data_IF_587039024758
#
_entry.id   IF_587039024758
#
_cell.length_a   1.000
_cell.length_b   1.000
_cell.length_c   1.000
_cell.angle_alpha   90.00
_cell.angle_beta   90.00
_cell.angle_gamma   90.00
#
_symmetry.space_group_name_H-M   'P 1'
#
loop_
_entity.id
_entity.type
_entity.pdbx_description
1 polymer ?
#
# COMPACT_ATOMS: atom_id res chain seq x y z
N UNK A 1 42.74 -68.89 -3.34
CA UNK A 1 44.17 -68.25 -2.41
C UNK A 1 44.97 -67.86 -3.67
N UNK A 2 44.78 -66.77 -3.72
CA UNK A 2 46.23 -65.60 -4.27
C UNK A 2 45.95 -64.31 -3.37
N UNK A 3 47.20 -64.06 -2.94
CA UNK A 3 47.35 -63.01 -1.63
C UNK A 3 47.42 -61.59 -2.42
N UNK A 4 46.08 -60.69 -2.11
CA UNK A 4 46.30 -59.17 -2.97
C UNK A 4 47.69 -58.76 -2.06
N UNK A 5 49.00 -58.99 -2.98
CA UNK A 5 50.10 -58.10 -2.40
C UNK A 5 49.72 -56.24 -2.43
N UNK A 6 49.91 -56.04 -0.75
CA UNK A 6 49.77 -54.53 -1.02
C UNK A 6 50.81 -53.61 -1.36
N UNK A 7 50.24 -52.98 -2.42
CA UNK A 7 51.06 -52.19 -2.84
C UNK A 7 51.48 -51.21 -1.89
N UNK A 8 52.70 -51.19 -1.20
CA UNK A 8 53.31 -50.06 -0.21
C UNK A 8 53.41 -48.82 -1.45
N UNK A 9 53.07 -48.16 -1.21
CA UNK A 9 53.38 -47.09 -1.75
C UNK A 9 53.74 -46.11 -1.05
N UNK A 10 55.63 -45.96 -1.03
CA UNK A 10 55.91 -45.32 -0.07
C UNK A 10 56.18 -43.39 -0.44
N UNK A 11 55.00 -42.71 0.41
CA UNK A 11 54.46 -41.60 0.01
C UNK A 11 55.79 -40.85 0.10
N UNK A 12 57.37 -41.12 1.04
CA UNK A 12 58.46 -40.35 0.90
C UNK A 12 58.90 -39.90 -0.20
N UNK A 13 59.26 -40.35 -1.52
CA UNK A 13 59.43 -40.42 -2.89
C UNK A 13 59.05 -39.21 -3.51
N UNK A 14 57.39 -38.46 -3.09
CA UNK A 14 56.93 -37.51 -3.71
C UNK A 14 57.61 -36.32 -3.17
N UNK A 15 58.83 -36.13 -3.09
CA UNK A 15 59.11 -34.95 -2.59
C UNK A 15 59.37 -33.55 -3.58
N UNK A 16 57.73 -32.75 -3.88
CA UNK A 16 57.74 -31.80 -4.72
C UNK A 16 59.49 -30.99 -4.35
N UNK A 17 60.15 -30.24 -5.98
CA UNK A 17 60.80 -29.48 -5.37
C UNK A 17 60.23 -27.83 -5.49
N UNK A 18 59.70 -27.10 -4.23
CA UNK A 18 59.56 -25.92 -3.55
C UNK A 18 60.28 -24.62 -5.04
N UNK A 19 59.36 -24.81 -5.96
CA UNK A 19 60.09 -23.65 -6.84
C UNK A 19 59.86 -22.26 -6.78
N UNK A 20 59.41 -22.14 -5.49
CA UNK A 20 59.70 -20.54 -4.25
C UNK A 20 61.19 -20.86 -3.28
N UNK A 21 61.98 -19.82 -3.21
CA UNK A 21 63.01 -20.29 -1.51
C UNK A 21 61.78 -20.27 -1.01
N UNK A 22 62.11 -20.71 0.22
CA UNK A 22 61.18 -20.80 1.53
C UNK A 22 61.36 -19.30 2.30
N UNK A 23 60.11 -18.64 2.70
CA UNK A 23 60.19 -17.13 2.70
C UNK A 23 61.15 -17.28 4.64
N UNK A 24 61.89 -15.95 4.07
CA UNK A 24 62.61 -15.65 5.05
C UNK A 24 62.06 -15.68 6.52
N UNK A 25 61.65 -16.18 7.29
CA UNK A 25 61.10 -16.50 8.94
C UNK A 25 61.94 -14.79 9.35
N UNK A 26 61.28 -13.59 9.06
CA UNK A 26 62.14 -13.10 9.81
C UNK A 26 61.63 -13.26 11.29
N UNK A 27 62.36 -13.35 12.25
CA UNK A 27 62.35 -13.27 13.65
C UNK A 27 62.30 -12.20 14.24
N UNK A 28 62.00 -10.83 13.87
CA UNK A 28 61.05 -9.96 14.31
C UNK A 28 60.24 -10.01 15.20
N UNK A 29 60.28 -9.26 16.69
CA UNK A 29 58.97 -8.87 17.11
C UNK A 29 57.93 -8.94 16.58
N UNK A 30 57.26 -9.06 15.36
CA UNK A 30 55.92 -9.06 14.62
C UNK A 30 54.95 -8.46 16.06
N UNK A 31 55.16 -7.33 16.22
CA UNK A 31 54.42 -6.81 16.87
C UNK A 31 53.24 -6.37 15.81
N UNK A 32 52.06 -6.77 15.41
CA UNK A 32 50.65 -6.81 15.15
C UNK A 32 50.85 -5.42 15.61
N UNK A 33 50.25 -4.89 15.04
CA UNK A 33 50.37 -3.50 15.33
C UNK A 33 48.33 -3.63 15.19
N UNK A 34 47.96 -3.67 16.13
CA UNK A 34 46.92 -3.77 16.90
C UNK A 34 46.19 -2.31 16.40
N UNK A 35 46.19 -1.98 15.06
CA UNK A 35 45.31 -0.66 15.15
C UNK A 35 43.85 -1.59 14.38
N UNK A 36 43.34 -2.55 15.08
CA UNK A 36 42.20 -2.95 14.46
C UNK A 36 41.35 -1.35 14.58
N UNK A 37 41.62 -0.70 15.58
CA UNK A 37 41.34 0.36 16.10
C UNK A 37 41.28 1.64 14.94
N UNK A 38 41.74 1.35 13.85
CA UNK A 38 41.46 2.53 12.76
C UNK A 38 40.79 2.01 11.35
N UNK A 39 39.93 0.84 11.62
CA UNK A 39 39.36 0.39 10.60
C UNK A 39 37.87 0.88 11.24
N UNK A 40 37.64 2.20 11.10
CA UNK A 40 35.76 3.13 11.46
C UNK A 40 35.32 2.56 10.22
N UNK A 41 34.97 0.92 10.30
CA UNK A 41 34.04 0.49 9.61
C UNK A 41 32.77 1.24 9.16
N UNK A 42 32.83 2.12 8.48
CA UNK A 42 31.87 3.32 7.95
C UNK A 42 30.95 3.18 6.76
N UNK A 43 29.82 2.45 7.16
CA UNK A 43 28.74 1.89 6.08
C UNK A 43 28.62 2.99 5.36
N UNK A 44 28.73 3.21 4.11
CA UNK A 44 28.35 3.93 3.49
C UNK A 44 27.14 3.81 3.15
N UNK A 45 26.23 4.61 3.40
CA UNK A 45 24.67 4.34 3.24
C UNK A 45 24.21 5.33 1.86
N UNK A 46 25.15 5.90 0.71
CA UNK A 46 25.09 6.11 -0.06
C UNK A 46 25.17 5.23 -1.13
N UNK A 47 25.86 4.14 -0.85
CA UNK A 47 26.27 3.09 -1.59
C UNK A 47 24.69 1.70 -2.05
N UNK A 48 23.67 2.04 -1.08
CA UNK A 48 22.60 1.52 -1.30
C UNK A 48 22.09 1.58 -1.99
N UNK A 49 21.82 3.15 -3.17
CA UNK A 49 21.03 3.48 -4.22
C UNK A 49 21.29 1.89 -5.02
N UNK A 50 19.90 1.24 -4.85
CA UNK A 50 19.61 0.41 -5.33
C UNK A 50 19.60 0.73 -6.99
N UNK A 51 19.84 0.51 -8.16
CA UNK A 51 19.74 1.07 -9.50
C UNK A 51 18.86 0.91 -10.01
N UNK A 52 18.11 -0.74 -9.56
CA UNK A 52 16.67 -1.37 -10.00
C UNK A 52 15.76 -0.33 -10.07
N UNK A 53 15.06 -0.13 -10.87
CA UNK A 53 13.69 0.74 -10.83
C UNK A 53 13.02 0.40 -9.79
N UNK A 54 12.52 -0.98 -9.89
CA UNK A 54 11.89 -1.77 -9.09
C UNK A 54 12.07 -1.76 -7.29
N UNK A 55 13.37 -2.25 -7.08
CA UNK A 55 13.96 -1.50 -5.84
C UNK A 55 13.46 -0.13 -4.84
N UNK A 56 13.44 0.58 -6.10
CA UNK A 56 13.36 2.44 -5.28
C UNK A 56 11.76 2.20 -5.20
N UNK A 57 10.67 1.80 -6.26
CA UNK A 57 9.42 1.71 -5.71
C UNK A 57 9.17 0.98 -4.64
N UNK A 58 9.79 -0.22 -4.60
CA UNK A 58 9.50 -1.23 -3.43
C UNK A 58 9.74 -0.20 -2.20
N UNK A 59 11.26 0.65 -1.85
CA UNK A 59 11.43 1.42 -1.13
C UNK A 59 10.58 2.50 -0.89
N UNK A 60 10.32 3.13 -1.94
CA UNK A 60 9.08 4.16 -1.59
C UNK A 60 7.58 4.01 -1.36
N UNK A 61 7.12 2.60 -1.81
CA UNK A 61 5.92 2.02 -0.93
C UNK A 61 6.17 1.97 0.43
N UNK A 62 7.08 1.39 0.71
CA UNK A 62 7.83 1.06 2.30
C UNK A 62 7.81 2.23 2.87
N UNK A 63 8.16 3.47 2.40
CA UNK A 63 8.07 5.00 2.96
C UNK A 63 6.70 5.03 2.94
N UNK A 64 5.83 4.98 2.06
CA UNK A 64 4.41 5.49 2.13
C UNK A 64 3.75 4.82 3.25
N UNK A 65 4.14 3.44 3.69
CA UNK A 65 3.41 3.20 5.09
C UNK A 65 3.72 3.54 6.19
N UNK A 66 5.20 3.98 6.69
CA UNK A 66 5.72 5.07 7.50
C UNK A 66 5.48 6.25 7.23
N UNK A 67 5.84 7.09 6.62
CA UNK A 67 5.87 8.76 6.78
C UNK A 67 4.93 8.93 5.31
N UNK A 68 4.74 10.56 5.67
CA UNK A 68 4.48 11.01 4.28
C UNK A 68 5.17 11.29 2.99
N UNK A 69 5.29 11.35 1.83
CA UNK A 69 6.51 11.01 0.67
C UNK A 69 6.18 12.24 0.07
N UNK A 70 7.96 12.74 -0.07
CA UNK A 70 8.35 13.75 -0.64
C UNK A 70 7.56 13.46 -1.79
N UNK A 71 7.17 15.31 -2.37
CA UNK A 71 6.56 15.44 -3.64
C UNK A 71 7.72 15.06 -4.93
N UNK A 72 8.86 14.87 -4.70
CA UNK A 72 9.83 14.42 -5.67
C UNK A 72 9.90 12.85 -5.98
N UNK A 73 10.15 12.33 -4.75
CA UNK A 73 9.29 10.91 -4.75
C UNK A 73 7.96 10.65 -5.53
N UNK A 74 7.04 10.92 -5.22
CA UNK A 74 6.01 11.06 -5.65
C UNK A 74 5.85 11.01 -7.20
N UNK A 75 6.62 12.24 -7.59
CA UNK A 75 6.64 12.30 -9.03
C UNK A 75 7.58 10.98 -9.82
N UNK A 76 8.23 11.04 -9.09
CA UNK A 76 9.32 9.28 -9.24
C UNK A 76 8.14 8.30 -9.92
N UNK A 77 7.71 8.04 -8.80
CA UNK A 77 6.62 6.70 -8.23
C UNK A 77 5.95 6.57 -9.66
N UNK A 78 4.92 8.12 -10.16
CA UNK A 78 4.25 7.91 -10.96
C UNK A 78 4.64 7.85 -12.57
N UNK A 79 5.62 8.09 -12.80
CA UNK A 79 6.48 8.13 -13.94
C UNK A 79 7.11 6.82 -14.07
N UNK A 80 7.89 6.20 -13.06
CA UNK A 80 8.17 4.67 -13.17
C UNK A 80 7.12 3.72 -13.36
N UNK A 81 5.62 3.94 -12.52
CA UNK A 81 4.51 3.49 -12.57
C UNK A 81 3.81 3.13 -14.08
N UNK A 82 3.99 4.49 -14.50
CA UNK A 82 2.82 4.83 -16.02
C UNK A 82 3.41 4.24 -17.44
N UNK A 83 4.85 4.14 -16.80
CA UNK A 83 5.63 3.62 -18.39
C UNK A 83 5.80 1.71 -18.20
N UNK A 84 5.74 1.38 -17.29
CA UNK A 84 6.36 0.03 -17.11
C UNK A 84 5.14 -0.76 -16.11
N UNK A 85 3.87 -1.84 -16.95
CA UNK A 85 3.08 -2.23 -15.94
C UNK A 85 3.72 -3.79 -15.58
N UNK A 86 5.07 -4.07 -16.13
CA UNK A 86 5.43 -5.18 -15.26
C UNK A 86 5.83 -4.80 -13.26
N UNK A 87 6.33 -3.54 -13.66
CA UNK A 87 6.78 -3.16 -12.46
C UNK A 87 5.51 -2.67 -11.13
N UNK A 88 4.52 -2.47 -12.19
CA UNK A 88 2.85 -2.78 -11.19
C UNK A 88 2.63 -4.03 -10.59
N UNK A 89 3.00 -4.82 -11.12
CA UNK A 89 3.02 -6.54 -10.23
C UNK A 89 3.77 -6.82 -9.42
N UNK A 90 4.59 -5.80 -9.46
CA UNK A 90 5.90 -6.68 -8.80
C UNK A 90 6.35 -5.66 -7.26
N UNK A 91 5.70 -4.28 -7.76
CA UNK A 91 5.52 -2.96 -6.61
C UNK A 91 5.63 -3.25 -5.11
N UNK A 92 4.82 -4.28 -4.38
CA UNK A 92 4.96 -4.88 -3.32
C UNK A 92 3.49 -4.20 -2.73
N UNK A 93 2.53 -3.97 -3.31
CA UNK A 93 1.47 -3.39 -3.03
C UNK A 93 0.29 -4.40 -2.79
N UNK A 94 0.14 -4.28 -1.34
CA UNK A 94 -0.95 -5.49 -1.27
C UNK A 94 -1.72 -5.10 -0.47
N UNK A 95 -3.48 -5.49 -0.86
CA UNK A 95 -4.56 -4.94 -0.04
C UNK A 95 -4.53 -4.85 1.52
N UNK A 96 -3.45 -5.24 2.31
CA UNK A 96 -3.08 -5.20 3.33
C UNK A 96 -2.54 -3.64 3.71
N UNK A 97 -2.03 -3.12 2.94
CA UNK A 97 -1.15 -2.42 3.08
C UNK A 97 -2.06 -0.34 2.08
N UNK A 98 -2.96 -0.77 1.70
CA UNK A 98 -3.73 0.26 1.19
C UNK A 98 -4.62 1.14 2.72
N UNK A 99 -4.87 0.60 3.61
CA UNK A 99 -5.76 1.17 4.17
C UNK A 99 -4.64 2.77 5.12
N UNK A 100 -3.38 1.88 5.41
CA UNK A 100 -2.37 2.85 6.13
C UNK A 100 -1.61 3.29 4.95
N UNK A 101 -1.32 3.50 3.62
CA UNK A 101 -0.98 4.41 2.49
C UNK A 101 -2.59 5.50 2.57
N UNK A 102 -3.67 4.68 2.80
CA UNK A 102 -4.72 6.04 2.24
C UNK A 102 -4.96 7.10 3.75
N UNK A 103 -4.43 6.52 4.73
CA UNK A 103 -4.38 7.82 6.26
C UNK A 103 -3.24 9.11 5.75
N UNK A 104 -2.20 8.10 5.31
CA UNK A 104 -0.65 8.95 5.28
C UNK A 104 -0.66 10.03 4.00
N UNK A 105 -0.84 9.26 2.54
CA UNK A 105 -0.32 9.60 1.41
C UNK A 105 -1.87 9.25 0.35
N UNK A 106 -2.88 9.93 0.50
CA UNK A 106 -4.34 9.37 -0.18
C UNK A 106 -3.94 9.63 -1.79
N UNK A 107 -2.97 10.22 -2.46
CA UNK A 107 -3.05 10.09 -4.21
C UNK A 107 -2.12 9.50 -4.55
N UNK A 108 -1.18 8.41 -3.78
CA UNK A 108 -0.34 7.53 -3.81
C UNK A 108 -1.45 6.30 -4.02
N UNK A 109 -2.41 6.20 -2.99
CA UNK A 109 -3.55 5.55 -2.99
C UNK A 109 -4.57 5.33 -4.37
N UNK A 110 -4.60 6.94 -4.69
CA UNK A 110 -5.61 6.72 -5.72
C UNK A 110 -4.79 6.50 -7.18
N UNK A 111 -3.52 6.89 -7.61
CA UNK A 111 -2.69 6.26 -8.33
C UNK A 111 -2.99 5.43 -8.46
N UNK A 112 -2.21 4.23 -7.45
CA UNK A 112 -2.08 3.15 -7.33
C UNK A 112 -3.22 2.00 -7.67
N UNK A 113 -4.26 2.45 -7.14
CA UNK A 113 -5.54 1.88 -7.46
C UNK A 113 -6.21 1.97 -9.28
N UNK A 114 -5.88 3.25 -9.42
CA UNK A 114 -6.38 3.57 -11.09
C UNK A 114 -5.51 2.66 -11.47
N UNK A 115 -4.32 2.49 -11.18
CA UNK A 115 -2.93 1.48 -12.34
C UNK A 115 -3.63 0.40 -12.60
N UNK A 116 -3.76 -0.58 -11.23
CA UNK A 116 -3.96 -2.22 -10.54
C UNK A 116 -5.72 -2.23 -11.43
N UNK A 117 -6.62 -1.23 -11.78
CA UNK A 117 -8.30 -1.18 -12.13
C UNK A 117 -8.18 -2.17 -13.32
N UNK A 118 -6.92 -3.02 -13.86
CA UNK A 118 -6.90 -3.50 -14.66
C UNK A 118 -6.22 -4.75 -15.09
N UNK A 119 -5.39 -5.18 -13.47
CA UNK A 119 -4.95 -6.39 -13.25
C UNK A 119 -5.96 -7.10 -12.57
N UNK A 120 -6.10 -8.67 -12.52
CA UNK A 120 -6.41 -9.64 -11.88
C UNK A 120 -6.21 -9.21 -10.21
N UNK A 121 -7.06 -9.61 -9.30
CA UNK A 121 -6.87 -9.23 -8.12
C UNK A 121 -7.95 -7.80 -7.75
N UNK A 122 -8.05 -6.90 -8.94
CA UNK A 122 -8.50 -5.56 -7.89
C UNK A 122 -10.05 -5.70 -6.82
N UNK A 123 -10.68 -6.57 -7.31
CA UNK A 123 -11.92 -7.13 -6.29
C UNK A 123 -11.53 -7.00 -5.12
N UNK A 124 -9.95 -7.91 -4.23
CA UNK A 124 -9.56 -7.69 -3.35
C UNK A 124 -9.71 -6.32 -2.69
N UNK A 125 -9.11 -5.84 -3.49
CA UNK A 125 -9.11 -3.96 -2.88
C UNK A 125 -10.73 -3.17 -2.56
N UNK A 126 -11.19 -3.38 -3.36
CA UNK A 126 -12.62 -3.08 -3.25
C UNK A 126 -13.11 -3.98 -1.78
N UNK A 127 -13.05 -4.87 -1.59
CA UNK A 127 -13.46 -5.67 -0.43
C UNK A 127 -12.72 -5.11 0.67
N UNK A 128 -11.01 -4.92 0.81
CA UNK A 128 -11.23 -3.79 2.23
C UNK A 128 -11.63 -2.73 2.02
N UNK A 129 -12.20 -1.97 1.59
CA UNK A 129 -12.90 -0.95 1.53
C UNK A 129 -13.91 -0.83 3.17
N UNK A 130 -14.73 -1.99 2.69
CA UNK A 130 -15.79 -2.50 3.33
C UNK A 130 -15.13 -3.10 5.13
N UNK A 131 -13.65 -3.34 5.47
CA UNK A 131 -13.21 -3.93 5.99
C UNK A 131 -12.54 -2.04 6.93
N UNK A 132 -12.51 -1.15 6.03
CA UNK A 132 -11.64 0.25 6.97
C UNK A 132 -12.56 0.76 7.62
N UNK A 133 -11.99 1.18 8.92
CA UNK A 133 -13.04 2.68 9.28
C UNK A 133 -13.01 3.86 7.96
N UNK A 134 -14.21 4.22 8.34
CA UNK A 134 -15.29 5.14 7.19
C UNK A 134 -14.11 6.91 7.85
N UNK A 135 -13.28 7.22 7.20
CA UNK A 135 -12.76 8.63 7.74
C UNK A 135 -12.89 9.22 6.18
N UNK A 136 -12.63 10.58 6.56
CA UNK A 136 -12.73 11.71 5.52
C UNK A 136 -11.86 11.08 4.09
N UNK A 137 -10.45 10.61 4.51
CA UNK A 137 -9.86 10.58 3.16
C UNK A 137 -10.28 9.19 2.64
N UNK A 138 -10.54 7.56 3.48
CA UNK A 138 -11.88 6.94 2.87
C UNK A 138 -12.58 7.28 1.67
N UNK A 139 -13.56 8.20 2.31
CA UNK A 139 -14.58 8.79 1.07
C UNK A 139 -14.00 9.29 0.10
N UNK A 140 -13.01 9.93 0.21
CA UNK A 140 -12.58 11.00 -0.92
C UNK A 140 -12.19 10.28 -1.79
N UNK A 141 -11.28 9.29 -1.85
CA UNK A 141 -10.72 8.25 -2.10
C UNK A 141 -11.95 7.78 -3.60
N UNK A 142 -12.31 6.70 -2.33
CA UNK A 142 -13.66 6.07 -2.93
C UNK A 142 -14.55 7.48 -3.76
N UNK A 143 -15.03 8.31 -4.01
CA UNK A 143 -15.54 9.01 -4.49
C UNK A 143 -14.91 9.12 -5.92
N UNK A 144 -13.59 9.55 -5.68
CA UNK A 144 -12.53 9.76 -6.70
C UNK A 144 -12.12 8.54 -8.12
N UNK A 145 -12.26 7.65 -7.44
CA UNK A 145 -12.01 6.21 -7.63
C UNK A 145 -13.74 5.88 -8.70
N UNK A 146 -14.46 6.25 -7.93
CA UNK A 146 -16.35 6.32 -8.97
C UNK A 146 -16.12 6.87 -9.70
N UNK A 147 -15.21 8.21 -9.83
CA UNK A 147 -15.75 9.00 -11.26
C UNK A 147 -14.56 8.94 -12.18
N UNK A 148 -13.55 8.07 -11.69
CA UNK A 148 -12.64 7.59 -12.94
C UNK A 148 -12.87 6.08 -13.50
N UNK A 149 -13.36 5.22 -12.45
CA UNK A 149 -13.21 3.85 -13.24
C UNK A 149 -14.52 3.28 -13.46
N UNK A 150 -15.46 3.62 -13.19
CA UNK A 150 -17.15 3.86 -13.72
C UNK A 150 -17.43 2.34 -13.04
N UNK A 151 -16.80 2.30 -11.58
CA UNK A 151 -17.52 0.69 -10.79
C UNK A 151 -18.66 0.46 -11.03
N UNK A 152 -18.75 -0.74 -11.04
CA UNK A 152 -20.33 -1.19 -11.35
C UNK A 152 -21.18 -0.30 -9.77
N UNK A 153 -22.29 -0.56 -9.74
CA UNK A 153 -23.49 -0.16 -8.72
C UNK A 153 -23.25 -0.60 -7.44
N UNK A 154 -23.43 -1.87 -7.47
CA UNK A 154 -23.34 -2.96 -6.59
C UNK A 154 -22.66 -2.68 -5.56
N UNK A 155 -21.19 -2.20 -5.92
CA UNK A 155 -20.20 -2.08 -4.91
C UNK A 155 -20.68 -0.75 -4.19
N UNK A 156 -21.30 0.27 -4.65
CA UNK A 156 -21.34 1.94 -4.09
C UNK A 156 -22.05 1.61 -3.23
N UNK A 157 -23.57 1.00 -3.99
CA UNK A 157 -24.81 0.73 -2.96
C UNK A 157 -23.90 -0.26 -1.87
N UNK A 158 -23.22 -0.98 -1.66
CA UNK A 158 -23.00 -1.84 -0.95
C UNK A 158 -22.10 -0.80 0.29
N UNK A 159 -21.02 0.01 -0.33
CA UNK A 159 -20.20 1.22 0.57
C UNK A 159 -21.09 2.23 1.02
N UNK A 160 -22.13 2.58 0.67
CA UNK A 160 -22.60 3.53 1.38
C UNK A 160 -23.62 2.33 2.62
N UNK A 161 -24.11 1.53 2.44
CA UNK A 161 -24.56 0.72 3.64
C UNK A 161 -23.80 0.78 4.35
N UNK A 162 -22.48 -0.24 4.24
CA UNK A 162 -21.38 0.02 5.18
C UNK A 162 -21.09 1.27 6.27
N UNK A 163 -21.18 2.18 5.18
CA UNK A 163 -21.03 3.91 5.93
C UNK A 163 -21.46 4.54 7.06
N UNK A 164 -23.13 3.86 6.35
CA UNK A 164 -24.69 4.20 7.41
C UNK A 164 -24.39 3.27 8.88
N UNK A 165 -24.49 1.74 8.21
CA UNK A 165 -23.97 0.89 9.64
C UNK A 165 -22.79 1.02 10.46
N UNK A 166 -21.25 1.52 10.05
CA UNK A 166 -20.43 2.12 10.48
C UNK A 166 -20.58 3.49 11.18
N UNK A 167 -21.73 4.85 10.91
CA UNK A 167 -21.80 5.70 11.47
C UNK A 167 -23.16 5.46 12.73
N UNK A 168 -24.07 4.48 12.93
CA UNK A 168 -25.08 3.84 13.60
C UNK A 168 -24.28 2.99 15.31
N UNK A 169 -22.68 2.55 14.76
CA UNK A 169 -22.17 1.91 15.70
C UNK A 169 -21.27 2.79 16.80
N UNK A 170 -21.20 3.91 16.06
CA UNK A 170 -20.16 4.76 16.88
C UNK A 170 -20.89 4.79 17.90
N UNK A 171 -20.25 4.96 19.08
CA UNK A 171 -20.26 5.44 20.81
C UNK A 171 -20.28 6.66 20.99
N UNK A 172 -19.15 7.65 20.67
CA UNK A 172 -18.86 8.99 20.82
C UNK A 172 -19.76 9.71 19.97
N UNK A 173 -20.84 10.66 20.41
CA UNK A 173 -21.59 11.45 19.64
C UNK A 173 -20.28 12.59 19.32
N UNK A 174 -19.73 13.05 19.31
CA UNK A 174 -18.98 14.16 18.78
C UNK A 174 -18.59 13.75 17.79
N UNK A 175 -17.51 12.79 17.74
CA UNK A 175 -16.97 11.42 16.73
C UNK A 175 -18.23 11.15 15.47
N UNK A 176 -19.10 10.84 15.95
CA UNK A 176 -20.50 10.55 15.28
C UNK A 176 -20.94 11.33 13.74
N UNK A 177 -21.10 12.82 14.89
CA UNK A 177 -21.60 13.77 14.18
C UNK A 177 -20.77 14.32 12.87
N UNK A 178 -19.18 14.05 13.04
CA UNK A 178 -18.38 14.99 12.45
C UNK A 178 -18.08 13.75 11.13
N UNK A 179 -18.40 12.12 11.37
CA UNK A 179 -18.28 11.21 10.42
C UNK A 179 -19.21 11.30 9.82
N UNK A 180 -21.22 11.27 10.32
CA UNK A 180 -22.30 11.77 9.47
C UNK A 180 -21.94 13.00 9.00
N UNK A 181 -21.32 13.97 8.86
CA UNK A 181 -21.37 15.38 7.94
C UNK A 181 -20.44 14.64 6.99
N UNK A 182 -19.58 14.06 6.53
CA UNK A 182 -18.41 13.98 6.18
C UNK A 182 -19.41 12.98 5.29
N UNK A 183 -20.07 11.28 5.75
CA UNK A 183 -20.92 10.73 4.91
C UNK A 183 -22.18 11.32 4.63
N UNK A 184 -22.42 12.12 4.81
CA UNK A 184 -23.56 12.90 3.78
C UNK A 184 -22.77 13.91 2.64
N UNK A 185 -22.21 14.40 3.30
CA UNK A 185 -21.65 14.93 1.93
C UNK A 185 -20.89 14.12 0.74
N UNK A 186 -20.13 13.09 1.34
CA UNK A 186 -20.33 11.63 0.39
C UNK A 186 -20.99 11.50 -0.25
N UNK A 187 -22.71 11.26 -0.14
CA UNK A 187 -23.61 10.54 -0.50
C UNK A 187 -24.24 11.50 -1.23
N UNK A 188 -24.25 13.35 -1.33
CA UNK A 188 -24.67 14.29 -2.02
C UNK A 188 -23.82 13.69 -3.23
N UNK A 189 -22.45 13.81 -3.08
CA UNK A 189 -21.66 13.81 -4.53
C UNK A 189 -22.09 12.47 -5.17
N UNK A 190 -22.46 11.38 -4.86
CA UNK A 190 -22.54 10.18 -5.46
C UNK A 190 -23.86 10.14 -5.94
N UNK A 191 -24.88 11.11 -5.31
CA UNK A 191 -26.26 11.16 -5.78
C UNK A 191 -26.07 12.51 -7.39
N UNK A 192 -25.52 13.33 -7.03
CA UNK A 192 -25.19 14.37 -7.94
C UNK A 192 -24.47 13.68 -9.79
N UNK A 193 -23.79 12.63 -8.82
CA UNK A 193 -23.17 12.45 -9.99
C UNK A 193 -23.61 10.74 -10.92
N UNK A 194 -25.19 10.95 -10.31
CA UNK A 194 -25.82 9.58 -10.67
C UNK A 194 -25.49 8.40 -10.71
N UNK A 195 -24.14 7.96 -9.56
CA UNK A 195 -23.55 6.46 -9.30
C UNK A 195 -24.56 5.51 -9.56
N UNK A 196 -25.73 5.62 -8.71
CA UNK A 196 -26.27 4.17 -8.37
C UNK A 196 -28.06 4.50 -8.61
N UNK A 197 -28.18 3.65 -8.82
CA UNK A 197 -29.68 3.11 -8.42
C UNK A 197 -30.41 3.78 -7.39
N UNK A 198 -31.04 5.33 -6.96
CA UNK A 198 -31.27 5.53 -5.89
C UNK A 198 -32.93 5.34 -5.43
N UNK A 199 -33.51 3.65 -5.85
CA UNK A 199 -34.35 3.09 -5.96
C UNK A 199 -34.16 2.27 -4.74
N UNK A 200 -32.92 1.59 -4.85
CA UNK A 200 -33.14 0.33 -3.94
C UNK A 200 -32.43 0.95 -2.68
N UNK A 201 -31.48 1.81 -2.54
CA UNK A 201 -31.00 2.28 -1.29
C UNK A 201 -31.94 4.00 -0.66
N UNK A 202 -33.30 3.85 -1.09
CA UNK A 202 -34.01 5.21 -0.89
C UNK A 202 -34.88 5.10 0.18
N UNK A 203 -34.78 3.82 1.17
CA UNK A 203 -35.43 3.15 2.51
C UNK A 203 -34.09 3.44 3.65
N UNK A 204 -33.01 3.24 3.27
CA UNK A 204 -32.24 3.35 3.81
C UNK A 204 -31.81 4.70 4.16
N UNK A 205 -31.32 5.72 3.26
CA UNK A 205 -31.23 6.73 3.04
C UNK A 205 -32.00 7.32 3.76
N UNK A 206 -33.78 7.18 3.61
CA UNK A 206 -34.40 8.35 4.69
C UNK A 206 -34.37 7.57 6.31
N UNK A 207 -34.30 6.28 6.42
CA UNK A 207 -33.87 6.02 7.93
C UNK A 207 -32.66 6.83 8.28
N UNK A 208 -31.57 6.60 7.18
CA UNK A 208 -30.36 7.35 7.94
C UNK A 208 -30.85 9.21 7.96
N UNK A 209 -31.33 9.84 7.00
CA UNK A 209 -31.69 10.80 7.26
C UNK A 209 -32.70 11.34 8.79
N UNK A 210 -33.04 11.02 8.81
CA UNK A 210 -34.33 11.09 9.89
C UNK A 210 -33.92 10.54 11.13
N UNK A 211 -32.74 9.76 11.47
CA UNK A 211 -32.01 9.00 12.28
C UNK A 211 -30.98 10.85 13.02
N UNK A 212 -30.31 11.03 12.06
CA UNK A 212 -29.17 12.06 11.89
C UNK A 212 -29.94 13.52 11.43
N UNK A 213 -30.88 13.64 11.65
CA UNK A 213 -31.67 15.24 11.55
C UNK A 213 -30.96 16.21 12.33
N UNK A 214 -30.45 15.69 13.35
CA UNK A 214 -30.03 17.07 13.97
C UNK A 214 -28.62 17.59 13.20
N UNK A 215 -27.91 16.97 12.31
CA UNK A 215 -26.72 17.45 11.85
C UNK A 215 -27.36 18.31 10.23
N UNK A 216 -26.79 19.54 10.54
CA UNK A 216 -27.15 20.63 9.09
C UNK A 216 -26.94 19.79 7.43
N UNK A 217 -25.68 18.86 7.73
CA UNK A 217 -25.32 18.30 6.36
C UNK A 217 -26.55 17.53 5.74
N UNK A 218 -26.95 17.07 6.73
CA UNK A 218 -27.68 15.59 6.52
C UNK A 218 -29.62 15.95 6.16
N UNK A 219 -30.18 17.56 6.39
CA UNK A 219 -30.86 17.88 6.08
C UNK A 219 -30.70 18.69 4.59
N UNK A 220 -29.55 18.97 4.05
CA UNK A 220 -29.37 18.91 2.23
C UNK A 220 -29.41 17.50 1.50
N UNK A 221 -28.85 16.68 2.44
CA UNK A 221 -28.90 15.23 1.83
C UNK A 221 -30.64 14.74 1.49
N UNK A 222 -31.35 14.83 2.09
CA UNK A 222 -32.67 14.98 2.55
C UNK A 222 -33.47 15.15 1.45
N UNK A 223 -33.38 16.56 1.31
CA UNK A 223 -33.78 17.66 -0.12
C UNK A 223 -33.00 16.83 -1.30
N UNK A 224 -32.31 16.42 -1.59
CA UNK A 224 -31.81 15.71 -2.32
C UNK A 224 -32.63 14.53 -2.58
N UNK A 225 -32.67 13.75 -1.78
CA UNK A 225 -33.22 12.66 -1.78
C UNK A 225 -34.10 12.24 -1.65
N UNK A 226 -35.27 13.33 -1.49
CA UNK A 226 -36.91 13.32 -1.17
C UNK A 226 -37.02 14.41 -3.15
N UNK A 227 -35.98 14.68 -3.53
CA UNK A 227 -36.09 15.09 -5.34
C UNK A 227 -35.95 14.23 -6.40
N UNK A 228 -35.39 12.87 -5.82
CA UNK A 228 -35.23 11.71 -6.73
C UNK A 228 -36.54 10.63 -6.58
N UNK A 229 -37.13 10.81 -5.49
CA UNK A 229 -38.71 10.30 -5.86
C UNK A 229 -39.59 10.58 -6.90
N UNK A 230 -39.67 9.55 -7.67
CA UNK A 230 -40.93 9.44 -8.55
C UNK A 230 -42.00 10.38 -8.15
N UNK A 231 -41.77 11.20 -9.26
CA UNK A 231 -43.34 12.27 -8.75
C UNK A 231 -44.36 10.76 -9.04
N UNK A 232 -45.29 10.38 -8.18
CA UNK A 232 -46.13 9.67 -8.40
C UNK A 232 -47.02 10.42 -9.32
N UNK A 233 -46.92 10.42 -10.56
CA UNK A 233 -48.30 10.70 -11.30
C UNK A 233 -48.99 9.83 -11.89
#
# INVERSE_FOLDING_TARGET
>A
MDKIKSLNIDCALYQTDFIRPIPKIVSSELQWNDNIYMINLQWNYTLEINQDKLSQVKEIIQKACITEINDEEKKLLFDYLSNEKDLLKNCGFTSQRLPIIIEKNQDIAHFLLIQICNLDGFEEFLEVFIQIEVTQNTLELFAHLFGELKLPQEYITQYINYCIDFCNNIKEKQQQNKLVRFVSVFIQQMLRLKAFSTKDILTDLQAFCIEFSKVGEVSKLFKLVKGQEPSTQ
#
